data_IF_472508602424
#
_entry.id   IF_472508602424
#
_cell.length_a   1.000
_cell.length_b   1.000
_cell.length_c   1.000
_cell.angle_alpha   90.00
_cell.angle_beta   90.00
_cell.angle_gamma   90.00
#
_symmetry.space_group_name_H-M   'P 1'
#
loop_
_entity.id
_entity.type
_entity.pdbx_description
1 polymer ?
#
# COMPACT_ATOMS: atom_id res chain seq x y z
N UNK A 1 28.16 -74.53 -10.46
CA UNK A 1 27.16 -75.50 -10.83
C UNK A 1 26.35 -74.81 -11.70
N UNK A 2 26.02 -75.01 -12.71
CA UNK A 2 24.96 -73.93 -13.59
C UNK A 2 23.51 -74.47 -13.95
N UNK A 3 23.16 -73.11 -14.54
CA UNK A 3 21.75 -73.34 -14.54
C UNK A 3 20.10 -73.41 -14.12
N UNK A 4 20.23 -72.51 -14.16
CA UNK A 4 18.53 -71.84 -14.77
C UNK A 4 17.08 -72.82 -14.43
N UNK A 5 15.78 -72.36 -14.16
CA UNK A 5 14.61 -72.21 -14.69
C UNK A 5 13.99 -71.34 -13.95
N UNK A 6 12.98 -70.04 -14.92
CA UNK A 6 11.82 -70.45 -15.56
C UNK A 6 10.26 -70.06 -14.40
N UNK A 7 9.84 -69.27 -13.97
CA UNK A 7 8.45 -69.33 -14.28
C UNK A 7 7.58 -69.99 -14.76
N UNK A 8 6.23 -70.46 -14.65
CA UNK A 8 5.10 -69.24 -14.32
C UNK A 8 4.17 -70.32 -13.75
N UNK A 9 3.78 -70.07 -12.71
CA UNK A 9 2.00 -70.65 -12.95
C UNK A 9 1.05 -69.49 -13.22
N UNK A 10 0.06 -70.15 -13.50
CA UNK A 10 -1.02 -69.14 -14.47
C UNK A 10 -2.01 -69.12 -13.49
N UNK A 11 -3.42 -68.43 -13.43
CA UNK A 11 -4.67 -68.24 -13.54
C UNK A 11 -4.79 -66.58 -12.60
N UNK A 12 -5.81 -65.86 -12.39
CA UNK A 12 -7.42 -65.65 -13.46
C UNK A 12 -7.02 -64.47 -13.93
N UNK A 13 -7.85 -64.31 -15.00
CA UNK A 13 -8.83 -62.98 -15.57
C UNK A 13 -10.09 -62.64 -14.61
N UNK A 14 -10.15 -61.80 -14.00
CA UNK A 14 -11.42 -61.13 -13.80
C UNK A 14 -10.45 -59.65 -13.96
N UNK A 15 -11.16 -58.90 -15.18
CA UNK A 15 -12.52 -58.57 -15.21
C UNK A 15 -12.78 -56.37 -15.32
N UNK A 16 -13.18 -56.18 -16.24
CA UNK A 16 -12.64 -54.96 -16.98
C UNK A 16 -13.37 -54.09 -15.84
N UNK A 17 -12.63 -52.82 -15.59
CA UNK A 17 -13.85 -51.58 -15.17
C UNK A 17 -11.95 -50.57 -15.41
N UNK A 18 -11.71 -50.20 -16.75
CA UNK A 18 -12.70 -48.99 -17.49
C UNK A 18 -12.20 -47.67 -16.75
N UNK A 19 -11.37 -47.08 -17.24
CA UNK A 19 -11.07 -45.49 -16.99
C UNK A 19 -11.46 -44.86 -15.79
N UNK A 20 -9.94 -44.54 -15.35
CA UNK A 20 -9.28 -43.36 -14.27
C UNK A 20 -8.54 -42.56 -15.13
N UNK A 21 -7.44 -42.69 -16.02
CA UNK A 21 -6.67 -42.24 -16.53
C UNK A 21 -6.51 -41.01 -17.40
N UNK A 22 -7.58 -40.24 -17.16
CA UNK A 22 -7.96 -39.17 -18.24
C UNK A 22 -8.35 -37.83 -17.55
N UNK A 23 -7.51 -37.14 -16.19
CA UNK A 23 -8.02 -36.49 -15.42
C UNK A 23 -7.43 -35.35 -16.12
N UNK A 24 -7.52 -34.78 -17.31
CA UNK A 24 -7.08 -33.85 -17.86
C UNK A 24 -6.74 -32.53 -17.14
N UNK A 25 -5.89 -32.27 -16.23
CA UNK A 25 -6.16 -31.01 -15.47
C UNK A 25 -6.03 -29.72 -16.20
N UNK A 26 -6.92 -29.09 -16.09
CA UNK A 26 -7.29 -27.87 -17.20
C UNK A 26 -6.29 -27.13 -16.32
N UNK A 27 -5.29 -26.89 -15.83
CA UNK A 27 -4.83 -25.95 -15.66
C UNK A 27 -5.40 -24.46 -15.67
N UNK A 28 -6.09 -23.75 -14.93
CA UNK A 28 -6.45 -22.46 -15.30
C UNK A 28 -5.40 -21.67 -15.59
N UNK A 29 -5.06 -21.26 -16.41
CA UNK A 29 -4.28 -20.24 -16.22
C UNK A 29 -4.65 -19.05 -16.03
N UNK A 30 -4.42 -18.46 -14.81
CA UNK A 30 -5.19 -17.55 -14.34
C UNK A 30 -3.98 -16.51 -14.50
N UNK A 31 -4.57 -16.11 -15.71
CA UNK A 31 -3.68 -14.82 -16.26
C UNK A 31 -4.39 -14.13 -14.90
N UNK A 32 -3.39 -13.35 -14.19
CA UNK A 32 -3.60 -11.77 -13.61
C UNK A 32 -4.17 -11.28 -15.04
N UNK A 33 -5.75 -10.57 -15.11
CA UNK A 33 -5.76 -9.68 -16.45
C UNK A 33 -5.51 -8.40 -15.61
N UNK A 34 -4.49 -7.83 -16.28
CA UNK A 34 -3.89 -6.73 -15.32
C UNK A 34 -5.02 -5.87 -15.02
N UNK A 35 -4.98 -5.57 -13.84
CA UNK A 35 -5.96 -4.47 -13.32
C UNK A 35 -5.21 -3.34 -13.70
N UNK A 36 -5.77 -2.55 -14.44
CA UNK A 36 -5.37 -1.23 -15.36
C UNK A 36 -5.83 0.18 -13.99
N UNK A 37 -4.57 0.40 -13.65
CA UNK A 37 -4.18 1.50 -12.64
C UNK A 37 -5.86 2.26 -12.52
N UNK A 38 -6.34 2.70 -11.36
CA UNK A 38 -7.46 3.71 -11.40
C UNK A 38 -6.94 4.81 -11.64
N UNK A 39 -7.52 5.24 -12.96
CA UNK A 39 -7.55 6.63 -13.06
C UNK A 39 -7.80 7.35 -11.85
N UNK A 40 -7.15 8.84 -11.44
CA UNK A 40 -7.21 9.90 -10.24
C UNK A 40 -6.68 11.35 -10.52
N UNK A 41 -6.86 12.57 -10.13
CA UNK A 41 -7.20 13.52 -10.18
C UNK A 41 -5.39 13.94 -9.70
N UNK A 42 -4.96 13.23 -8.78
CA UNK A 42 -3.40 13.24 -8.16
C UNK A 42 -3.52 12.37 -7.53
N UNK A 43 -2.37 11.56 -6.78
CA UNK A 43 -1.90 10.85 -5.73
C UNK A 43 -1.31 11.56 -4.91
N UNK A 44 -1.67 11.66 -3.35
CA UNK A 44 -1.16 12.53 -2.13
C UNK A 44 -0.44 11.28 -1.16
N UNK A 45 0.51 12.00 -0.85
CA UNK A 45 1.13 11.41 0.27
C UNK A 45 1.12 12.07 1.19
N UNK A 46 0.52 11.95 2.63
CA UNK A 46 0.25 12.51 3.58
C UNK A 46 1.58 12.19 4.45
N UNK A 47 2.34 12.91 4.49
CA UNK A 47 3.93 12.43 5.72
C UNK A 47 3.84 13.37 7.02
N UNK A 48 3.45 12.55 7.88
CA UNK A 48 3.13 13.24 9.60
C UNK A 48 4.69 12.42 9.93
N UNK A 49 5.48 13.56 11.05
CA UNK A 49 6.04 13.54 11.52
C UNK A 49 5.99 12.69 12.94
N UNK A 50 6.29 11.78 13.37
CA UNK A 50 6.05 10.86 14.70
C UNK A 50 7.77 11.35 15.25
N UNK A 51 8.46 12.06 15.32
CA UNK A 51 9.82 12.38 15.99
C UNK A 51 9.69 12.45 17.12
N UNK A 52 10.96 12.51 17.72
CA UNK A 52 10.67 12.83 19.65
C UNK A 52 10.57 14.26 19.89
N UNK A 53 11.07 15.01 18.42
CA UNK A 53 10.51 16.50 18.68
C UNK A 53 8.92 17.25 18.92
N UNK A 54 8.16 15.93 18.76
CA UNK A 54 6.44 16.21 18.82
C UNK A 54 6.03 15.60 20.03
N UNK A 55 5.68 16.28 20.98
CA UNK A 55 4.86 15.67 22.16
C UNK A 55 3.18 14.65 21.34
N UNK A 56 2.44 13.76 22.48
CA UNK A 56 1.87 12.88 21.96
C UNK A 56 -0.05 14.29 21.52
N UNK A 57 0.46 15.11 22.32
CA UNK A 57 -0.95 16.41 22.36
C UNK A 57 -0.57 17.06 20.52
N UNK A 58 0.71 17.10 20.37
CA UNK A 58 1.04 17.56 19.25
C UNK A 58 0.35 16.48 18.18
N UNK A 59 1.37 15.40 17.77
CA UNK A 59 0.58 14.50 17.61
C UNK A 59 -0.87 14.55 16.61
N UNK A 60 -1.51 14.21 18.51
CA UNK A 60 -2.89 14.07 17.80
C UNK A 60 -3.67 15.63 17.35
N UNK A 61 -3.32 16.09 17.24
CA UNK A 61 -3.31 17.62 16.33
C UNK A 61 -3.28 17.48 15.27
N UNK A 62 -2.34 17.12 15.38
CA UNK A 62 -1.26 17.42 13.46
C UNK A 62 -2.53 16.40 12.75
N UNK A 63 -2.70 14.92 13.50
CA UNK A 63 -3.83 13.98 13.08
C UNK A 63 -5.30 14.28 12.76
N UNK A 64 -5.74 14.83 13.60
CA UNK A 64 -7.03 16.12 13.65
C UNK A 64 -7.01 16.68 12.41
N UNK A 65 -5.52 17.12 12.53
CA UNK A 65 -6.07 18.11 11.25
C UNK A 65 -6.18 17.48 10.29
N UNK A 66 -5.60 16.41 10.01
CA UNK A 66 -5.29 15.96 8.27
C UNK A 66 -6.91 15.27 8.05
N UNK A 67 -7.25 14.74 9.33
CA UNK A 67 -8.77 14.01 9.20
C UNK A 67 -9.71 14.93 9.07
N UNK A 68 -9.81 16.49 9.65
CA UNK A 68 -10.66 17.68 9.75
C UNK A 68 -10.44 17.87 8.40
N UNK A 69 -9.33 17.95 7.46
CA UNK A 69 -8.76 18.48 6.33
C UNK A 69 -9.76 17.91 4.97
N UNK A 70 -9.26 16.77 5.27
CA UNK A 70 -10.41 15.77 4.35
C UNK A 70 -11.63 15.62 4.58
N UNK A 71 -12.16 15.90 5.99
CA UNK A 71 -13.82 16.09 5.55
C UNK A 71 -14.29 17.56 5.11
N UNK A 72 -13.10 18.09 5.00
CA UNK A 72 -13.70 19.84 4.61
C UNK A 72 -14.60 20.00 3.40
N UNK A 73 -15.50 20.40 3.26
CA UNK A 73 -16.65 20.35 2.17
C UNK A 73 -16.26 21.23 1.17
N UNK A 74 -14.61 22.16 1.27
CA UNK A 74 -13.99 22.78 0.39
C UNK A 74 -13.62 21.80 -0.64
N UNK A 75 -12.36 21.12 0.41
CA UNK A 75 -11.72 19.72 -0.11
C UNK A 75 -12.36 19.10 -0.94
N UNK A 76 -13.53 18.11 -0.49
CA UNK A 76 -14.44 17.78 -1.10
C UNK A 76 -15.06 18.34 -2.57
N UNK A 77 -15.19 19.26 -2.34
CA UNK A 77 -15.70 20.09 -3.57
C UNK A 77 -14.15 19.80 -4.79
N UNK A 78 -13.51 20.21 -4.50
CA UNK A 78 -12.33 20.85 -4.92
C UNK A 78 -12.13 19.34 -5.75
N UNK A 79 -12.23 18.04 -5.18
CA UNK A 79 -11.95 16.90 -5.70
C UNK A 79 -12.85 16.82 -6.77
N UNK A 80 -14.00 16.69 -6.09
CA UNK A 80 -15.23 16.67 -7.73
C UNK A 80 -15.02 17.28 -8.83
N UNK A 81 -14.43 18.31 -8.57
CA UNK A 81 -14.26 19.16 -9.52
C UNK A 81 -13.13 18.77 -10.48
N UNK A 82 -12.36 18.26 -10.17
CA UNK A 82 -11.00 17.17 -10.64
C UNK A 82 -11.87 16.99 -11.85
N UNK A 83 -10.72 16.99 -13.22
CA UNK A 83 -11.36 16.00 -14.30
C UNK A 83 -11.73 14.56 -14.13
N UNK A 84 -11.39 13.70 -13.57
CA UNK A 84 -11.88 12.20 -12.69
C UNK A 84 -12.75 12.32 -11.31
N UNK A 85 -13.15 13.64 -10.82
CA UNK A 85 -13.46 13.80 -9.75
C UNK A 85 -13.18 13.11 -8.37
N UNK A 86 -11.77 12.53 -8.49
CA UNK A 86 -11.54 11.44 -7.28
C UNK A 86 -9.82 11.94 -7.36
N UNK A 87 -8.90 11.68 -6.03
CA UNK A 87 -8.04 11.69 -5.72
C UNK A 87 -7.89 10.09 -5.04
N UNK A 88 -6.55 9.90 -5.08
CA UNK A 88 -6.15 8.65 -4.42
C UNK A 88 -5.02 9.11 -3.20
N UNK A 89 -4.95 8.87 -1.97
CA UNK A 89 -4.44 9.10 -0.59
C UNK A 89 -3.92 8.11 0.59
N UNK A 90 -2.53 8.61 0.91
CA UNK A 90 -2.41 7.70 1.68
C UNK A 90 -1.87 8.24 2.97
N UNK A 91 -1.79 7.62 4.19
CA UNK A 91 -1.34 8.38 5.43
C UNK A 91 -0.07 7.54 5.80
N UNK A 92 1.11 8.56 6.17
CA UNK A 92 2.53 7.68 6.50
C UNK A 92 3.04 8.31 7.88
N UNK A 93 3.50 7.65 8.56
CA UNK A 93 4.33 8.11 9.81
C UNK A 93 5.95 8.37 9.13
N UNK A 94 6.50 9.51 9.85
CA UNK A 94 7.98 8.86 9.44
C UNK A 94 8.87 9.69 11.36
N UNK A 95 10.19 9.27 10.87
CA UNK A 95 10.88 9.56 11.87
C UNK A 95 12.11 9.19 11.49
N UNK A 96 13.40 9.08 11.90
CA UNK A 96 14.39 8.71 11.38
C UNK A 96 14.35 8.04 10.43
N UNK A 97 15.63 7.71 9.51
CA UNK A 97 16.00 6.72 8.38
C UNK A 97 15.35 5.64 8.37
N UNK A 98 15.20 4.75 9.97
CA UNK A 98 14.55 3.36 10.02
C UNK A 98 13.09 3.41 10.06
N UNK A 99 12.31 4.47 10.54
CA UNK A 99 11.08 4.46 10.29
C UNK A 99 10.21 5.26 9.53
N UNK A 100 9.40 4.68 8.55
CA UNK A 100 8.63 5.06 7.39
C UNK A 100 7.62 4.01 7.24
N UNK A 101 6.70 4.41 7.54
CA UNK A 101 5.33 3.29 7.54
C UNK A 101 4.10 4.02 7.31
N UNK A 102 3.74 3.27 6.29
CA UNK A 102 2.16 3.69 5.60
C UNK A 102 1.13 3.32 6.52
N UNK A 103 0.77 4.23 7.61
CA UNK A 103 -0.22 3.60 8.46
C UNK A 103 -1.81 3.94 8.01
N UNK A 104 -2.03 4.57 6.98
CA UNK A 104 -3.18 4.08 6.21
C UNK A 104 -2.74 3.98 5.13
N UNK A 105 -3.19 2.97 4.49
CA UNK A 105 -3.09 2.18 3.28
C UNK A 105 -3.79 2.73 1.68
N UNK A 106 -3.20 3.32 0.54
CA UNK A 106 -3.92 4.26 -0.72
C UNK A 106 -5.39 3.77 -0.45
N UNK A 107 -5.99 4.39 -0.80
CA UNK A 107 -7.39 5.08 -0.76
C UNK A 107 -7.95 5.63 -1.63
N UNK A 108 -8.98 5.44 -2.25
CA UNK A 108 -9.55 6.40 -3.34
C UNK A 108 -10.35 7.40 -2.50
N UNK A 109 -10.23 8.78 -2.82
CA UNK A 109 -11.49 9.94 -2.00
C UNK A 109 -12.23 10.74 -2.93
N UNK A 110 -13.08 10.33 -3.28
CA UNK A 110 -14.34 10.76 -4.56
C UNK A 110 -15.36 11.14 -3.81
N UNK A 111 -15.88 11.05 -2.69
CA UNK A 111 -17.17 11.24 -2.21
C UNK A 111 -17.30 11.60 -0.62
N UNK A 112 -18.00 12.44 0.50
CA UNK A 112 -18.08 12.29 2.26
C UNK A 112 -17.94 10.84 2.43
N UNK A 113 -18.38 10.24 1.81
CA UNK A 113 -18.59 8.83 2.60
C UNK A 113 -16.74 8.16 2.61
N UNK A 114 -16.05 8.14 1.29
CA UNK A 114 -14.90 7.89 1.05
C UNK A 114 -13.94 8.71 2.14
N UNK A 115 -13.99 9.70 1.99
CA UNK A 115 -13.31 10.71 2.76
C UNK A 115 -13.44 10.61 4.34
N UNK A 116 -14.96 10.03 5.03
CA UNK A 116 -14.75 9.78 6.71
C UNK A 116 -14.21 8.31 7.08
N UNK A 117 -14.17 7.55 5.92
CA UNK A 117 -13.54 6.47 6.03
C UNK A 117 -12.20 6.61 6.02
N UNK A 118 -11.46 7.07 5.28
CA UNK A 118 -9.58 7.80 5.52
C UNK A 118 -9.64 8.56 6.82
N UNK A 119 -10.63 9.21 7.04
CA UNK A 119 -10.16 10.18 8.33
C UNK A 119 -10.49 9.30 9.10
N UNK A 120 -11.29 8.47 9.23
CA UNK A 120 -11.48 7.11 10.75
C UNK A 120 -10.17 6.34 10.83
N UNK A 121 -10.02 6.23 9.67
CA UNK A 121 -8.78 5.16 9.46
C UNK A 121 -6.98 5.66 10.08
N UNK A 122 -7.39 7.60 9.69
CA UNK A 122 -5.80 8.04 10.15
C UNK A 122 -6.35 8.12 11.86
N UNK A 123 -7.34 8.61 12.58
CA UNK A 123 -7.69 9.20 13.86
C UNK A 123 -7.37 8.11 14.40
N UNK A 124 -7.53 6.76 14.09
CA UNK A 124 -7.55 5.25 14.54
C UNK A 124 -6.03 4.39 14.59
N UNK A 125 -5.74 5.22 14.49
CA UNK A 125 -3.88 4.63 14.41
C UNK A 125 -3.39 5.25 15.57
N UNK A 126 -2.12 4.04 15.93
CA UNK A 126 -2.20 4.03 17.42
C UNK A 126 -1.03 5.45 17.29
N UNK A 127 -0.92 6.19 17.99
CA UNK A 127 0.20 8.00 18.55
C UNK A 127 1.39 6.82 19.16
N UNK A 128 2.58 7.11 18.60
CA UNK A 128 3.84 6.59 18.78
C UNK A 128 4.86 7.95 18.83
N UNK A 129 5.48 8.07 19.24
CA UNK A 129 6.71 8.46 19.30
C UNK A 129 8.30 7.82 18.79
N UNK A 130 9.10 8.50 18.27
CA UNK A 130 10.26 7.36 17.25
C UNK A 130 11.55 8.53 17.52
N UNK A 131 12.75 7.97 16.97
CA UNK A 131 14.10 8.84 17.27
C UNK A 131 13.96 9.30 16.03
N UNK A 132 14.90 10.50 16.02
CA UNK A 132 15.46 11.15 14.55
C UNK A 132 14.49 11.75 14.34
N UNK A 133 14.60 12.54 13.09
CA UNK A 133 14.46 13.18 12.02
C UNK A 133 15.33 13.30 10.48
N UNK A 134 14.25 12.39 10.01
CA UNK A 134 15.21 12.00 8.54
C UNK A 134 14.03 12.33 7.29
N UNK A 135 13.71 13.95 7.11
CA UNK A 135 13.28 14.13 5.98
C UNK A 135 13.27 14.02 4.44
N UNK A 136 14.81 13.33 4.59
CA UNK A 136 15.18 13.28 3.34
C UNK A 136 14.65 11.30 2.68
N UNK A 137 14.45 10.72 4.09
CA UNK A 137 14.28 9.46 3.82
C UNK A 137 12.24 9.38 3.70
N UNK A 138 11.97 10.39 4.27
CA UNK A 138 10.36 10.51 4.46
C UNK A 138 9.97 10.46 2.80
N UNK A 139 10.70 11.80 1.73
CA UNK A 139 10.86 11.99 0.89
C UNK A 139 11.05 10.66 -0.25
N UNK A 140 12.08 9.79 -0.04
CA UNK A 140 11.79 8.56 -1.20
C UNK A 140 11.47 7.76 -0.07
N UNK A 141 10.86 7.48 0.71
CA UNK A 141 9.44 6.42 1.02
C UNK A 141 8.46 6.95 0.45
N UNK A 142 8.10 8.30 0.49
CA UNK A 142 6.71 8.34 -0.47
C UNK A 142 6.91 8.44 -2.05
N UNK A 143 8.19 8.50 -2.30
CA UNK A 143 8.50 8.41 -3.81
C UNK A 143 8.12 6.87 -3.97
N UNK A 144 8.99 6.03 -3.33
CA UNK A 144 8.44 4.75 -3.83
C UNK A 144 6.98 3.62 -3.65
N UNK A 145 6.22 5.09 -2.35
CA UNK A 145 4.96 4.34 -2.35
C UNK A 145 4.00 4.21 -3.40
N UNK A 146 4.31 5.84 -5.15
CA UNK A 146 3.46 5.38 -5.93
C UNK A 146 3.56 4.14 -6.98
N UNK A 147 4.45 3.73 -6.69
CA UNK A 147 4.32 2.34 -7.60
C UNK A 147 3.72 1.26 -7.02
N UNK A 148 2.66 0.64 -7.80
CA UNK A 148 2.34 -0.45 -8.04
C UNK A 148 1.13 -0.09 -6.38
N UNK A 149 0.79 1.22 -6.47
CA UNK A 149 -0.42 1.64 -5.48
C UNK A 149 -2.04 1.09 -6.02
N UNK A 150 -2.36 0.70 -7.56
CA UNK A 150 -3.22 0.49 -8.10
C UNK A 150 -4.03 1.67 -8.36
N UNK A 151 -3.37 2.79 -8.51
CA UNK A 151 -4.06 4.23 -8.83
C UNK A 151 -2.84 4.86 -10.13
N UNK A 152 -3.56 5.58 -10.68
CA UNK A 152 -2.94 6.33 -11.72
C UNK A 152 -3.16 8.16 -11.73
N UNK A 153 -2.27 9.05 -11.24
CA UNK A 153 -2.75 10.23 -11.42
C UNK A 153 -2.09 11.04 -11.68
N UNK A 154 -3.00 12.49 -12.60
CA UNK A 154 -2.10 13.31 -12.98
C UNK A 154 -1.06 13.55 -12.82
N UNK A 155 -1.16 13.80 -11.39
CA UNK A 155 0.37 14.07 -10.33
C UNK A 155 0.16 13.56 -9.22
N UNK A 156 1.74 13.75 -8.56
CA UNK A 156 2.00 12.81 -7.50
C UNK A 156 2.83 13.97 -6.52
N UNK A 157 2.37 13.93 -5.46
CA UNK A 157 2.45 14.80 -4.43
C UNK A 157 2.86 14.40 -3.33
N UNK A 158 3.99 15.51 -2.31
CA UNK A 158 3.99 14.47 -1.04
C UNK A 158 3.94 15.61 -0.18
N UNK A 159 2.96 15.93 0.47
CA UNK A 159 2.89 16.41 1.34
C UNK A 159 3.53 16.25 2.94
N UNK A 160 4.81 17.05 3.20
CA UNK A 160 5.44 16.83 4.23
C UNK A 160 5.14 17.42 5.88
N UNK A 161 4.74 17.21 6.90
CA UNK A 161 4.60 17.96 8.50
C UNK A 161 5.42 17.19 8.91
N UNK A 162 6.29 18.03 9.51
CA UNK A 162 7.60 17.81 10.48
C UNK A 162 8.20 19.20 10.87
N UNK A 163 8.24 18.92 12.68
CA UNK A 163 8.60 20.76 13.17
C UNK A 163 10.07 20.89 13.41
N UNK A 164 10.79 19.40 13.08
CA UNK A 164 12.40 19.37 13.65
C UNK A 164 13.38 19.39 11.60
N UNK A 165 14.38 19.72 12.15
CA UNK A 165 15.62 19.77 10.88
C UNK A 165 15.69 18.38 11.02
N UNK A 166 16.03 18.31 9.20
CA UNK A 166 16.28 16.91 8.95
C UNK A 166 17.83 16.66 9.50
N UNK A 167 17.98 15.63 10.50
CA UNK A 167 19.42 15.65 11.87
C UNK A 167 19.68 13.90 11.42
N UNK A 168 19.26 12.95 10.33
CA UNK A 168 19.47 11.76 10.01
C UNK A 168 19.35 12.07 8.25
N UNK A 169 20.15 10.82 7.61
CA UNK A 169 19.77 10.65 6.24
C UNK A 169 20.49 11.50 5.10
N UNK A 170 19.61 11.19 3.92
CA UNK A 170 21.24 12.53 2.83
C UNK A 170 20.52 13.90 3.45
N UNK A 171 21.13 14.94 2.10
CA UNK A 171 20.59 16.15 2.63
C UNK A 171 19.57 16.02 1.73
N UNK A 172 18.46 16.91 2.35
CA UNK A 172 17.12 17.13 2.04
C UNK A 172 17.28 17.12 0.55
N UNK A 173 17.82 18.29 -0.17
CA UNK A 173 18.19 18.89 -1.41
C UNK A 173 18.22 17.94 -2.46
N UNK A 174 18.96 16.62 -1.91
CA UNK A 174 19.46 15.56 -2.56
C UNK A 174 18.28 14.57 -2.27
N UNK A 175 17.44 14.96 -2.18
CA UNK A 175 16.09 13.87 -1.97
C UNK A 175 14.79 14.86 -3.10
N UNK A 176 15.10 15.88 -2.69
CA UNK A 176 13.80 16.93 -3.13
C UNK A 176 13.81 17.35 -4.73
N UNK A 177 15.48 17.20 -5.38
CA UNK A 177 15.54 17.41 -6.84
C UNK A 177 15.91 16.36 -7.74
#
# INVERSE_FOLDING_TARGET
MTIAARTVSRLEKHGVSAACTALMCAALIYTPAGAQDRLVDFELVLAADVSRSMDLQELALQRQGFAEAIRHADVLRAIRNGPHGRIAVTYMEWAGSRFQRSTVQWSEISNATSAEAFALAIESAELRVELWTSISTAIISGLLSFDGNGFRGLRKVIDISGDGPNNQGLFVVHARD
#
